data_IF_057818809086
#
_entry.id   IF_057818809086
#
_cell.length_a   1.000
_cell.length_b   1.000
_cell.length_c   1.000
_cell.angle_alpha   90.00
_cell.angle_beta   90.00
_cell.angle_gamma   90.00
#
_symmetry.space_group_name_H-M   'P 1'
#
loop_
_entity.id
_entity.type
_entity.pdbx_description
1 polymer ?
#
# COMPACT_ATOMS: atom_id res chain seq x y z
N UNK A 1 -7.66 -10.44 -24.12
CA UNK A 1 -6.35 -9.82 -23.35
C UNK A 1 -6.38 -9.95 -22.11
N UNK A 2 -7.20 -8.57 -21.72
CA UNK A 2 -7.04 -7.50 -20.88
C UNK A 2 -8.12 -8.57 -19.91
N UNK A 3 -9.62 -8.76 -20.48
CA UNK A 3 -10.53 -9.25 -19.84
C UNK A 3 -10.29 -10.98 -19.36
N UNK A 4 -9.26 -11.61 -20.04
CA UNK A 4 -8.86 -12.69 -19.49
C UNK A 4 -8.02 -12.98 -18.20
N UNK A 5 -6.95 -11.83 -18.23
CA UNK A 5 -6.20 -11.42 -16.72
C UNK A 5 -7.04 -11.28 -15.77
N UNK A 6 -7.82 -10.34 -16.26
CA UNK A 6 -9.43 -9.69 -14.99
C UNK A 6 -10.18 -11.50 -14.99
N UNK A 7 -10.42 -11.68 -15.37
CA UNK A 7 -11.34 -13.24 -14.94
C UNK A 7 -10.41 -13.93 -14.48
N UNK A 8 -9.07 -14.36 -14.48
CA UNK A 8 -7.51 -14.90 -13.93
C UNK A 8 -7.75 -14.64 -12.45
N UNK A 9 -7.55 -13.45 -12.33
CA UNK A 9 -7.43 -12.68 -11.02
C UNK A 9 -8.56 -12.50 -9.92
N UNK A 10 -9.99 -12.73 -10.70
CA UNK A 10 -11.40 -12.65 -9.99
C UNK A 10 -11.57 -14.24 -9.45
N UNK A 11 -11.34 -15.40 -10.22
CA UNK A 11 -11.31 -16.60 -9.96
C UNK A 11 -10.16 -17.10 -8.51
N UNK A 12 -9.12 -16.54 -8.66
CA UNK A 12 -8.17 -16.83 -8.07
C UNK A 12 -8.04 -15.81 -6.56
N UNK A 13 -8.69 -15.10 -7.15
CA UNK A 13 -9.39 -14.24 -5.31
C UNK A 13 -10.45 -14.85 -4.73
N UNK A 14 -11.37 -15.51 -5.65
CA UNK A 14 -12.15 -16.18 -5.20
C UNK A 14 -11.64 -17.71 -4.36
N UNK A 15 -11.05 -18.12 -5.05
CA UNK A 15 -10.52 -19.50 -4.54
C UNK A 15 -9.64 -19.49 -3.73
N UNK A 16 -8.73 -18.64 -3.75
CA UNK A 16 -7.49 -18.76 -2.90
C UNK A 16 -7.53 -17.28 -1.95
N UNK A 17 -7.34 -17.40 -0.73
CA UNK A 17 -7.30 -16.34 -0.29
C UNK A 17 -5.98 -15.71 0.29
N UNK A 18 -4.78 -16.48 0.16
CA UNK A 18 -3.29 -15.90 0.06
C UNK A 18 -3.11 -15.24 -1.22
N UNK A 19 -3.56 -15.88 -2.41
CA UNK A 19 -3.94 -14.90 -3.16
C UNK A 19 -4.52 -13.99 -3.62
N UNK A 20 -5.40 -13.42 -3.09
CA UNK A 20 -6.27 -12.52 -2.52
C UNK A 20 -6.01 -11.48 -1.83
N UNK A 21 -4.82 -11.91 -0.76
CA UNK A 21 -4.13 -10.88 0.32
C UNK A 21 -3.26 -10.39 -0.76
N UNK A 22 -2.42 -11.55 -1.29
CA UNK A 22 -1.42 -10.53 -1.87
C UNK A 22 -1.64 -9.59 -3.06
N UNK A 23 -2.53 -10.16 -3.60
CA UNK A 23 -3.07 -9.24 -5.16
C UNK A 23 -3.64 -7.47 -4.21
N UNK A 24 -4.02 -7.72 -3.00
CA UNK A 24 -4.79 -6.20 -2.34
C UNK A 24 -3.44 -5.44 -1.76
N UNK A 25 -2.53 -6.39 -1.40
CA UNK A 25 -0.94 -5.79 -0.83
C UNK A 25 -0.66 -5.16 -2.38
N UNK A 26 -0.61 -5.70 -2.80
CA UNK A 26 0.12 -5.22 -4.29
C UNK A 26 -0.67 -4.00 -5.07
N UNK A 27 -2.07 -3.97 -4.65
CA UNK A 27 -2.89 -2.75 -5.56
C UNK A 27 -2.25 -1.52 -4.33
N UNK A 28 -2.46 -2.17 -2.82
CA UNK A 28 -1.94 -0.65 -2.16
C UNK A 28 -0.63 -0.12 -2.63
N UNK A 29 0.23 -0.84 -2.59
CA UNK A 29 1.76 -0.49 -2.88
C UNK A 29 1.78 0.33 -4.03
N UNK A 30 0.80 -0.11 -4.92
CA UNK A 30 0.63 0.77 -5.82
C UNK A 30 0.06 1.85 -5.79
N UNK A 31 -0.70 2.65 -4.95
CA UNK A 31 -1.37 3.46 -4.27
C UNK A 31 -0.66 4.33 -3.77
N UNK A 32 0.40 3.65 -3.01
CA UNK A 32 1.53 4.52 -2.19
C UNK A 32 2.39 5.00 -2.95
N UNK A 33 2.78 4.72 -3.92
CA UNK A 33 3.84 5.17 -5.16
C UNK A 33 3.14 6.59 -5.98
N UNK A 34 1.41 6.43 -6.20
CA UNK A 34 0.57 7.71 -7.05
C UNK A 34 0.75 8.42 -5.79
N UNK A 35 0.33 8.03 -5.04
CA UNK A 35 0.25 8.99 -3.57
C UNK A 35 1.50 9.66 -3.24
N UNK A 36 2.28 9.27 -2.91
CA UNK A 36 3.91 9.80 -3.25
C UNK A 36 3.89 10.59 -4.25
N UNK A 37 3.92 10.42 -5.77
CA UNK A 37 4.38 10.92 -6.96
C UNK A 37 2.88 12.36 -6.97
N UNK A 38 1.95 12.25 -7.09
CA UNK A 38 1.13 13.47 -6.53
C UNK A 38 1.44 14.05 -5.04
N UNK A 39 2.00 13.74 -4.58
CA UNK A 39 2.82 15.08 -3.26
C UNK A 39 3.90 15.29 -3.32
N UNK A 40 4.36 15.21 -4.74
CA UNK A 40 5.69 15.32 -5.43
C UNK A 40 7.04 15.02 -4.71
N UNK A 41 6.82 13.76 -3.92
CA UNK A 41 8.11 13.39 -3.00
C UNK A 41 8.95 12.06 -3.81
N UNK A 42 10.27 12.18 -3.98
CA UNK A 42 11.04 11.32 -3.82
C UNK A 42 11.43 9.81 -2.75
N UNK A 43 10.98 8.95 -3.33
CA UNK A 43 11.49 7.62 -1.92
C UNK A 43 12.10 8.46 -1.23
N UNK A 44 12.92 8.98 -1.05
CA UNK A 44 14.05 9.71 -0.35
C UNK A 44 14.01 10.44 0.50
N UNK A 45 12.89 11.46 0.04
CA UNK A 45 11.88 12.38 0.99
C UNK A 45 10.70 11.99 1.70
N UNK A 46 10.05 10.88 1.43
CA UNK A 46 9.37 10.95 2.04
C UNK A 46 10.04 9.16 3.54
N UNK A 47 11.13 8.95 2.68
CA UNK A 47 11.42 8.51 3.66
C UNK A 47 12.23 8.80 4.58
N UNK A 48 12.98 10.42 4.86
CA UNK A 48 13.39 11.78 5.63
C UNK A 48 12.34 11.83 6.47
N UNK A 49 11.30 11.50 5.73
CA UNK A 49 10.02 12.09 7.31
C UNK A 49 9.88 10.90 8.01
N UNK A 50 9.46 9.89 7.36
CA UNK A 50 9.72 9.00 8.51
C UNK A 50 10.67 7.98 9.01
N UNK A 51 11.73 8.53 8.75
CA UNK A 51 12.95 8.00 9.72
C UNK A 51 13.79 6.74 8.81
N UNK A 52 13.31 6.63 7.76
CA UNK A 52 13.47 5.10 7.15
C UNK A 52 14.68 5.52 5.88
N UNK A 53 15.16 4.71 5.40
CA UNK A 53 15.77 4.67 3.71
C UNK A 53 15.22 4.64 2.49
N UNK A 54 14.94 5.48 1.83
CA UNK A 54 14.59 5.41 0.07
C UNK A 54 14.44 3.69 0.13
N UNK A 55 15.30 2.73 0.39
CA UNK A 55 15.33 1.20 -0.39
C UNK A 55 13.96 1.10 0.81
N UNK A 56 13.49 1.47 2.07
CA UNK A 56 12.25 0.65 2.68
C UNK A 56 11.36 1.30 2.02
N UNK A 57 10.98 2.47 1.71
CA UNK A 57 10.42 3.07 0.95
C UNK A 57 9.76 2.30 -0.86
N UNK A 58 11.14 1.71 -0.97
CA UNK A 58 10.66 0.61 -2.53
C UNK A 58 9.95 -0.27 -2.26
N UNK A 59 10.83 -0.66 -0.90
CA UNK A 59 9.91 -1.80 -0.44
C UNK A 59 8.68 -1.97 0.05
N UNK A 60 8.03 -0.82 0.56
CA UNK A 60 6.62 -0.53 0.82
C UNK A 60 5.94 -0.37 -0.75
N UNK A 61 6.64 -0.11 -1.88
CA UNK A 61 5.40 0.36 -2.83
C UNK A 61 5.91 -1.03 -4.01
N UNK A 62 7.02 -1.80 -4.20
CA UNK A 62 6.82 -2.36 -5.17
C UNK A 62 7.22 -4.28 -4.47
N UNK A 63 7.50 -4.09 -3.25
CA UNK A 63 7.50 -5.42 -2.80
C UNK A 63 6.73 -5.25 -1.26
N UNK A 64 5.63 -4.86 -1.44
CA UNK A 64 4.14 -4.78 -0.13
C UNK A 64 4.46 -5.83 0.39
N UNK A 65 3.95 -7.12 0.06
CA UNK A 65 3.86 -8.56 1.11
C UNK A 65 5.42 -8.27 2.18
N UNK A 66 6.35 -8.04 1.96
CA UNK A 66 7.77 -7.88 2.60
C UNK A 66 7.78 -6.99 3.32
N UNK A 67 7.18 -5.80 3.02
CA UNK A 67 7.15 -4.02 4.01
C UNK A 67 7.01 -4.61 5.65
N UNK A 68 7.58 -4.09 6.17
CA UNK A 68 6.61 -4.00 7.73
C UNK A 68 5.35 -3.39 8.15
N UNK A 69 4.38 -4.04 8.56
CA UNK A 69 3.30 -3.33 8.49
C UNK A 69 2.99 -2.23 9.06
N UNK A 70 3.97 -2.15 10.32
CA UNK A 70 4.10 -0.30 10.73
C UNK A 70 4.55 0.40 9.78
N UNK A 71 5.53 0.45 9.01
CA UNK A 71 5.97 1.16 8.09
C UNK A 71 5.28 1.55 6.67
N UNK A 72 4.26 0.73 6.10
CA UNK A 72 2.96 0.30 5.27
C UNK A 72 2.36 1.41 5.79
N UNK A 73 1.30 1.46 7.36
CA UNK A 73 0.87 2.11 7.43
C UNK A 73 1.41 3.49 8.02
N UNK A 74 2.92 4.09 8.00
CA UNK A 74 3.01 5.01 8.28
C UNK A 74 3.18 6.05 7.54
N UNK A 75 3.68 5.14 6.14
CA UNK A 75 3.66 5.87 4.92
C UNK A 75 2.79 6.00 4.42
N UNK A 76 1.63 5.37 4.18
CA UNK A 76 0.39 5.53 3.92
C UNK A 76 -0.50 6.72 4.66
N UNK A 77 -0.23 6.93 6.05
CA UNK A 77 -0.76 8.03 7.14
C UNK A 77 -0.12 9.17 6.55
N UNK A 78 1.14 9.50 6.31
CA UNK A 78 1.54 10.30 5.98
C UNK A 78 1.65 10.95 4.38
N UNK A 79 1.56 9.96 3.88
CA UNK A 79 0.93 10.37 2.50
C UNK A 79 -0.53 10.91 2.44
N UNK A 80 -1.28 10.64 2.78
CA UNK A 80 -2.67 11.24 2.91
C UNK A 80 -2.78 12.79 4.13
N UNK A 81 -1.61 12.66 4.65
CA UNK A 81 -1.91 13.93 5.63
C UNK A 81 -0.58 15.09 4.60
N UNK A 82 0.06 14.75 3.68
CA UNK A 82 1.05 15.69 2.99
C UNK A 82 -0.19 16.10 1.76
N UNK A 83 -1.52 15.13 1.48
CA UNK A 83 -2.16 15.66 0.00
C UNK A 83 -3.53 16.01 0.79
N UNK A 84 -3.39 16.32 1.99
CA UNK A 84 -4.54 17.14 2.96
C UNK A 84 -4.33 18.93 2.01
N UNK A 85 -4.82 18.98 0.86
CA UNK A 85 -4.84 20.20 0.62
C UNK A 85 -6.77 20.29 -0.10
N UNK A 86 -6.80 19.27 0.02
CA UNK A 86 -8.63 18.62 -1.03
C UNK A 86 -9.75 18.23 0.28
N UNK A 87 -11.03 18.63 0.43
CA UNK A 87 -11.40 18.38 1.18
C UNK A 87 -12.28 16.15 1.35
N UNK A 88 -11.33 15.78 1.85
CA UNK A 88 -11.83 14.53 2.90
C UNK A 88 -12.98 13.83 2.00
N UNK A 89 -12.49 12.35 2.31
CA UNK A 89 -13.02 10.84 2.37
C UNK A 89 -12.29 10.10 3.54
N UNK A 90 -12.24 10.38 4.77
CA UNK A 90 -11.57 9.68 5.87
C UNK A 90 -11.98 8.60 5.64
N UNK A 91 -13.31 8.23 5.46
CA UNK A 91 -13.60 6.82 5.17
C UNK A 91 -12.68 5.78 4.27
N UNK A 92 -12.02 6.08 3.25
CA UNK A 92 -11.23 5.50 2.09
C UNK A 92 -9.90 5.16 3.23
N UNK A 93 -9.69 6.23 3.60
CA UNK A 93 -8.10 6.08 4.81
C UNK A 93 -8.55 4.93 6.02
N UNK A 94 -9.79 4.92 6.42
CA UNK A 94 -9.64 4.47 7.36
C UNK A 94 -10.45 2.67 7.13
N UNK A 95 -10.68 2.67 5.92
CA UNK A 95 -10.96 1.00 5.04
C UNK A 95 -9.64 1.04 4.78
N UNK A 96 -8.91 1.55 3.67
CA UNK A 96 -7.39 0.69 3.84
C UNK A 96 -6.49 0.49 5.14
N UNK A 97 -6.70 1.48 6.21
CA UNK A 97 -6.08 0.79 7.39
C UNK A 97 -6.24 -0.08 8.07
N UNK A 98 -8.55 -0.46 7.53
CA UNK A 98 -8.60 -1.65 8.15
C UNK A 98 -7.89 -2.84 7.18
N UNK A 99 -8.18 -2.43 5.90
CA UNK A 99 -7.65 -3.47 5.14
C UNK A 99 -6.38 -4.20 5.71
N UNK A 100 -5.06 -2.72 5.94
CA UNK A 100 -3.94 -3.68 6.14
C UNK A 100 -3.63 -4.51 7.74
N UNK A 101 -4.30 -3.95 8.53
CA UNK A 101 -4.73 -4.61 9.97
C UNK A 101 -4.93 -6.21 9.16
N UNK A 102 -6.32 -5.79 8.87
CA UNK A 102 -6.78 -7.66 8.25
C UNK A 102 -5.72 -8.33 8.16
N UNK A 103 -4.46 -8.12 7.17
CA UNK A 103 -3.55 -8.61 6.15
C UNK A 103 -2.43 -8.58 7.16
N UNK A 104 -2.34 -8.36 8.55
CA UNK A 104 -0.89 -8.02 9.00
C UNK A 104 -0.25 -9.33 9.18
N UNK A 105 -1.00 -10.56 9.54
CA UNK A 105 -0.09 -12.07 9.49
C UNK A 105 0.40 -12.26 7.89
N UNK A 106 0.00 -11.85 6.74
CA UNK A 106 0.73 -11.76 5.85
C UNK A 106 1.83 -11.11 5.39
N UNK A 107 2.02 -9.68 6.46
CA UNK A 107 3.02 -9.23 6.05
C UNK A 107 4.40 -9.57 7.26
N UNK A 108 5.54 -8.70 6.79
CA UNK A 108 6.34 -9.17 7.16
C UNK A 108 6.78 -8.94 8.94
N UNK A 109 6.88 -10.47 10.22
CA UNK A 109 6.92 -9.56 11.38
C UNK A 109 8.13 -8.33 11.61
N UNK A 110 8.08 -7.74 12.69
CA UNK A 110 8.92 -6.50 12.95
C UNK A 110 9.78 -7.16 14.15
#
# INVERSE_FOLDING_TARGET
MKDDLQKFHEQNMANDPQYAAARHLFELGEALTLLREEAHLTRGELGKRLRVKARDIAMVEEETPRAPAGLLEAALSMLVQISSNTPRQPQVVAQSIRTIRHFRPTLAPV
#
